data_IF_142241274302
#
_entry.id   IF_142241274302
#
_cell.length_a   1.000
_cell.length_b   1.000
_cell.length_c   1.000
_cell.angle_alpha   90.00
_cell.angle_beta   90.00
_cell.angle_gamma   90.00
#
_symmetry.space_group_name_H-M   'P 1'
#
loop_
_entity.id
_entity.type
_entity.pdbx_description
1 polymer ?
#
# COMPACT_ATOMS: atom_id res chain seq x y z
N UNK A 1 41.96 -3.06 18.75
CA UNK A 1 41.31 -2.67 17.20
C UNK A 1 39.68 -2.69 17.58
N UNK A 2 39.02 -1.22 17.06
CA UNK A 2 37.92 -1.21 17.67
C UNK A 2 37.48 -1.07 16.31
N UNK A 3 36.24 -2.25 16.16
CA UNK A 3 35.57 -2.07 15.35
C UNK A 3 34.58 -0.74 14.92
N UNK A 4 34.78 0.14 14.06
CA UNK A 4 34.10 1.39 13.59
C UNK A 4 32.56 0.95 12.87
N UNK A 5 31.80 2.03 13.96
CA UNK A 5 30.37 1.92 13.17
C UNK A 5 29.92 1.45 11.91
N UNK A 6 29.25 0.34 11.33
CA UNK A 6 28.65 -0.49 10.75
C UNK A 6 28.65 0.79 9.36
N UNK A 7 28.90 1.30 8.62
CA UNK A 7 28.53 1.98 7.11
C UNK A 7 26.77 2.40 7.15
N UNK A 8 26.21 3.15 7.32
CA UNK A 8 24.62 3.24 7.14
C UNK A 8 24.11 2.10 6.10
N UNK A 9 23.01 1.43 6.13
CA UNK A 9 22.79 0.19 5.13
C UNK A 9 22.36 0.83 3.79
N UNK A 10 23.17 0.95 3.15
CA UNK A 10 23.02 1.67 1.69
C UNK A 10 22.18 0.81 0.67
N UNK A 11 21.39 -0.19 1.17
CA UNK A 11 20.06 -0.90 0.47
C UNK A 11 18.91 -0.03 0.31
N UNK A 12 18.54 -0.47 -1.27
CA UNK A 12 17.45 0.55 -1.61
C UNK A 12 16.11 0.27 -0.51
N UNK A 13 15.48 1.04 -0.34
CA UNK A 13 14.60 0.94 0.41
C UNK A 13 13.70 0.28 -0.45
N UNK A 14 12.67 -0.82 -0.14
CA UNK A 14 12.10 -1.55 -1.19
C UNK A 14 10.31 -1.57 -0.34
N UNK A 15 9.36 -1.76 -1.24
CA UNK A 15 7.85 -1.92 -1.39
C UNK A 15 8.00 -2.87 0.74
N UNK A 16 8.23 -3.57 1.10
CA UNK A 16 7.89 -4.35 2.99
C UNK A 16 8.14 -3.41 3.61
N UNK A 17 9.33 -2.75 3.36
CA UNK A 17 9.54 -1.92 5.05
C UNK A 17 8.76 -0.52 4.64
N UNK A 18 7.90 -0.32 3.94
CA UNK A 18 6.75 0.63 3.67
C UNK A 18 5.61 0.01 4.02
N UNK A 19 5.17 -0.95 3.42
CA UNK A 19 3.91 -1.62 3.72
C UNK A 19 2.69 -1.06 4.87
N UNK A 20 3.43 -0.89 6.19
CA UNK A 20 2.58 -0.10 7.03
C UNK A 20 1.86 1.40 6.90
N UNK A 21 2.58 1.62 6.05
CA UNK A 21 1.87 3.74 5.72
C UNK A 21 0.61 3.32 5.06
N UNK A 22 -0.12 2.24 4.73
CA UNK A 22 -1.25 1.85 4.04
C UNK A 22 -2.42 0.73 4.69
N UNK A 23 -3.53 0.58 4.59
CA UNK A 23 -4.33 -0.53 5.23
C UNK A 23 -3.87 -1.85 4.70
N UNK A 24 -3.96 -2.30 6.02
CA UNK A 24 -3.38 -4.10 6.18
C UNK A 24 -4.54 -5.08 4.90
N UNK A 25 -5.45 -4.54 4.43
CA UNK A 25 -5.84 -5.19 3.47
C UNK A 25 -5.31 -5.22 1.89
N UNK A 26 -4.27 -4.28 1.67
CA UNK A 26 -3.55 -3.92 0.87
C UNK A 26 -2.16 -4.99 0.97
N UNK A 27 -1.90 -5.84 2.12
CA UNK A 27 -0.67 -6.10 2.03
C UNK A 27 -0.26 -7.48 1.11
N UNK A 28 -0.85 -8.57 0.84
CA UNK A 28 -0.66 -9.16 0.11
C UNK A 28 -0.28 -8.52 -1.74
N UNK A 29 -1.22 -7.81 -2.11
CA UNK A 29 -1.07 -7.36 -3.06
C UNK A 29 0.15 -6.70 -3.30
N UNK A 30 0.45 -5.98 -1.74
CA UNK A 30 1.89 -5.36 -2.38
C UNK A 30 3.06 -6.20 -1.93
N UNK A 31 2.87 -6.79 -1.24
CA UNK A 31 4.25 -8.08 -0.99
C UNK A 31 3.82 -9.38 -2.67
N UNK A 32 2.64 -9.40 -3.40
CA UNK A 32 2.96 -10.34 -4.76
C UNK A 32 3.55 -8.75 -5.58
N UNK A 33 3.21 -7.19 -5.99
CA UNK A 33 3.83 -6.31 -6.66
C UNK A 33 5.54 -6.36 -5.90
N UNK A 34 6.38 -6.51 -5.05
CA UNK A 34 7.06 -6.53 -4.27
C UNK A 34 8.16 -7.69 -5.21
N UNK A 35 7.92 -9.02 -5.10
CA UNK A 35 8.07 -10.35 -5.93
C UNK A 35 8.58 -10.14 -6.62
N UNK A 36 7.35 -9.71 -7.53
CA UNK A 36 7.26 -9.54 -9.07
C UNK A 36 8.42 -8.61 -9.59
N UNK A 37 8.17 -7.14 -9.06
CA UNK A 37 9.73 -6.16 -9.32
C UNK A 37 10.86 -6.62 -8.52
N UNK A 38 11.07 -7.13 -7.80
CA UNK A 38 12.27 -7.74 -7.16
C UNK A 38 12.99 -8.77 -8.16
N UNK A 39 12.11 -9.88 -8.64
CA UNK A 39 12.72 -10.97 -9.81
C UNK A 39 13.26 -10.33 -10.80
N UNK A 40 12.38 -8.89 -11.52
CA UNK A 40 13.04 -8.42 -12.53
C UNK A 40 14.35 -7.62 -12.39
N UNK A 41 13.96 -6.62 -11.46
CA UNK A 41 14.77 -5.36 -11.06
C UNK A 41 15.20 -5.92 -9.91
N UNK A 42 16.25 -6.42 -8.80
CA UNK A 42 16.91 -6.43 -7.92
C UNK A 42 16.81 -5.50 -7.05
N UNK A 43 17.30 -4.23 -7.41
CA UNK A 43 18.13 -2.95 -6.95
C UNK A 43 17.23 -2.14 -7.25
N UNK A 44 15.98 -2.11 -7.73
CA UNK A 44 14.81 -1.15 -7.54
C UNK A 44 14.62 -0.40 -6.05
N UNK A 45 14.20 0.85 -6.35
CA UNK A 45 14.15 1.80 -5.04
C UNK A 45 12.99 1.82 -5.36
N UNK A 46 12.14 2.05 -3.71
CA UNK A 46 10.80 2.39 -3.89
C UNK A 46 10.96 3.97 -3.21
N UNK A 47 10.06 5.00 -3.88
CA UNK A 47 10.52 6.42 -3.92
C UNK A 47 9.04 6.95 -2.74
N UNK A 48 7.97 6.30 -2.91
CA UNK A 48 6.64 6.46 -2.21
C UNK A 48 5.59 5.30 -2.02
N UNK A 49 5.04 5.62 -1.21
CA UNK A 49 3.99 3.93 -1.16
C UNK A 49 2.65 4.91 -0.20
N UNK A 50 1.76 5.40 -0.78
CA UNK A 50 -0.02 6.08 -0.07
C UNK A 50 -0.84 5.36 -0.60
N UNK A 51 -1.82 5.71 0.21
CA UNK A 51 -3.19 5.60 -0.18
C UNK A 51 -3.72 7.00 -0.71
N UNK A 52 -4.48 6.85 -1.95
CA UNK A 52 -4.86 8.52 -2.57
C UNK A 52 -6.42 7.97 -3.37
N UNK A 53 -7.24 8.86 -3.01
CA UNK A 53 -8.67 9.01 -3.58
C UNK A 53 -8.87 7.64 -3.39
N UNK A 54 -8.92 7.06 -2.15
CA UNK A 54 -9.49 5.52 -1.94
C UNK A 54 -8.96 4.29 -2.40
N UNK A 55 -7.70 4.71 -3.24
CA UNK A 55 -6.81 3.85 -4.21
C UNK A 55 -5.38 3.50 -3.50
N UNK A 56 -4.50 2.60 -4.39
CA UNK A 56 -2.89 2.75 -3.96
C UNK A 56 -2.30 3.60 -4.60
N UNK A 57 -0.84 4.11 -4.19
CA UNK A 57 0.09 4.72 -4.80
C UNK A 57 1.10 4.48 -4.81
N UNK A 58 2.25 3.94 -6.11
CA UNK A 58 3.41 3.25 -5.63
C UNK A 58 4.41 3.74 -6.26
N UNK A 59 5.15 4.40 -6.17
CA UNK A 59 5.84 5.06 -6.95
C UNK A 59 7.75 4.35 -6.55
N UNK A 60 7.91 3.83 -7.88
CA UNK A 60 9.52 3.23 -7.71
C UNK A 60 10.39 3.66 -8.62
N UNK A 61 11.77 3.44 -8.69
CA UNK A 61 12.93 3.98 -9.49
C UNK A 61 13.43 2.77 -10.25
N UNK A 62 13.74 2.45 -10.91
CA UNK A 62 14.39 1.06 -11.68
C UNK A 62 15.92 1.47 -12.39
N UNK A 63 16.73 0.63 -13.22
CA UNK A 63 17.74 0.96 -13.65
C UNK A 63 17.17 1.12 -15.40
N UNK A 64 17.81 1.63 -15.86
CA UNK A 64 17.93 2.55 -17.39
C UNK A 64 16.80 1.28 -18.31
N UNK A 65 16.11 1.79 -18.64
CA UNK A 65 15.07 0.89 -19.39
C UNK A 65 14.16 -0.12 -18.83
N UNK A 66 13.94 0.05 -17.23
CA UNK A 66 12.75 -0.49 -16.77
C UNK A 66 11.12 0.05 -16.41
N UNK A 67 11.69 1.55 -17.33
CA UNK A 67 10.64 2.41 -16.82
C UNK A 67 8.99 1.61 -17.26
N UNK A 68 9.44 0.25 -18.62
CA UNK A 68 7.82 0.27 -18.92
C UNK A 68 7.36 -0.64 -18.02
N UNK A 69 8.04 -1.92 -17.73
CA UNK A 69 7.46 -2.92 -17.15
C UNK A 69 7.63 -2.37 -15.88
N UNK A 70 7.75 -1.73 -15.08
CA UNK A 70 7.63 -1.29 -13.44
C UNK A 70 6.65 -0.68 -13.84
N UNK A 71 5.91 0.24 -14.45
CA UNK A 71 5.13 0.93 -14.95
C UNK A 71 3.70 0.11 -15.00
N UNK A 72 4.09 -1.12 -15.55
CA UNK A 72 2.96 -2.14 -16.02
C UNK A 72 2.06 -2.71 -14.85
N UNK A 73 3.64 -3.22 -13.82
CA UNK A 73 3.08 -3.82 -12.84
C UNK A 73 2.38 -3.02 -11.78
N UNK A 74 2.71 -2.06 -11.15
CA UNK A 74 2.33 -1.11 -10.93
C UNK A 74 0.64 -0.69 -10.92
N UNK A 75 0.36 -0.80 -12.38
CA UNK A 75 -0.63 -0.23 -12.79
C UNK A 75 -1.90 -1.46 -12.47
N UNK A 76 -1.26 -2.54 -12.74
CA UNK A 76 -1.96 -3.74 -12.36
C UNK A 76 -2.50 -3.53 -10.64
N UNK A 77 -1.31 -3.40 -9.61
CA UNK A 77 -1.46 -3.59 -8.44
C UNK A 77 -2.35 -2.37 -8.25
N UNK A 78 -2.05 -1.08 -8.69
CA UNK A 78 -3.01 0.20 -8.53
C UNK A 78 -4.61 0.08 -8.94
N UNK A 79 -4.83 -1.03 -9.79
CA UNK A 79 -6.49 -1.12 -10.13
C UNK A 79 -6.61 -2.51 -9.11
N UNK A 80 -6.11 -3.26 -8.80
CA UNK A 80 -5.97 -4.36 -8.03
C UNK A 80 -6.79 -3.84 -6.56
N UNK A 81 -6.36 -2.68 -6.15
CA UNK A 81 -6.13 -2.25 -4.87
C UNK A 81 -7.76 -1.36 -4.73
N UNK A 82 -7.94 -0.77 -5.92
CA UNK A 82 -9.14 -0.09 -6.01
C UNK A 82 -10.64 -1.31 -6.03
N UNK A 83 -10.30 -2.15 -5.99
CA UNK A 83 -11.09 -3.68 -5.87
C UNK A 83 -10.90 -4.28 -4.30
N UNK A 84 -9.99 -3.98 -3.68
CA UNK A 84 -9.54 -4.65 -2.48
C UNK A 84 -9.88 -4.01 -1.46
N UNK A 85 -10.48 -4.64 -0.36
CA UNK A 85 -10.75 -3.74 0.94
C UNK A 85 -9.71 -3.01 1.83
N UNK A 86 -9.00 -2.13 1.90
CA UNK A 86 -8.17 -0.82 2.72
C UNK A 86 -7.89 -2.31 4.02
N UNK A 87 -9.00 -2.38 4.91
CA UNK A 87 -8.60 -3.15 5.94
C UNK A 87 -8.63 -4.47 6.36
N UNK A 88 -9.34 -4.72 4.91
CA UNK A 88 -9.65 -7.00 5.39
C UNK A 88 -9.24 -7.23 4.07
N UNK A 89 -9.04 -6.46 3.09
CA UNK A 89 -8.47 -7.61 1.76
C UNK A 89 -9.68 -8.31 1.24
N UNK A 90 -10.38 -8.07 1.62
CA UNK A 90 -11.65 -8.71 0.58
C UNK A 90 -11.93 -7.68 -0.58
N UNK A 91 -12.48 -8.25 -1.67
CA UNK A 91 -13.41 -7.62 -2.36
C UNK A 91 -14.30 -6.31 -1.78
N UNK A 92 -13.67 -5.18 -2.55
CA UNK A 92 -14.51 -3.89 -1.82
C UNK A 92 -14.64 -2.80 -3.12
N UNK A 93 -14.97 -1.55 -2.97
CA UNK A 93 -15.14 -0.80 -3.42
C UNK A 93 -15.07 1.06 -3.92
N UNK A 94 -14.69 1.92 -4.45
CA UNK A 94 -14.25 2.98 -3.51
C UNK A 94 -15.43 3.89 -2.83
N UNK A 95 -15.37 3.96 -1.68
CA UNK A 95 -16.33 4.84 -0.87
C UNK A 95 -16.08 5.99 -0.38
N UNK A 96 -16.86 6.84 0.02
CA UNK A 96 -17.49 7.91 1.72
C UNK A 96 -17.57 7.28 2.74
N UNK A 97 -17.37 7.87 3.47
CA UNK A 97 -18.78 7.44 4.82
C UNK A 97 -19.95 7.65 4.81
N UNK A 98 -21.02 7.02 5.05
CA UNK A 98 -22.37 7.50 5.15
C UNK A 98 -22.65 8.63 5.55
N UNK A 99 -21.91 9.30 6.85
CA UNK A 99 -22.06 10.29 7.60
C UNK A 99 -21.20 11.38 6.82
N UNK A 100 -20.69 11.38 6.05
CA UNK A 100 -19.98 12.75 5.46
C UNK A 100 -19.66 12.39 3.70
N UNK A 101 -20.95 12.49 2.97
CA UNK A 101 -20.82 12.87 1.64
C UNK A 101 -19.58 13.85 1.58
N UNK A 102 -18.82 13.38 0.36
CA UNK A 102 -17.70 14.29 -0.40
C UNK A 102 -16.43 13.79 0.88
N UNK A 103 -16.35 12.91 1.87
CA UNK A 103 -15.08 13.26 2.43
C UNK A 103 -14.18 12.56 1.97
N UNK A 104 -13.18 11.52 2.87
CA UNK A 104 -12.70 10.59 3.03
C UNK A 104 -13.04 9.68 1.85
N UNK A 105 -11.67 9.15 1.12
CA UNK A 105 -12.58 7.95 0.13
C UNK A 105 -11.60 6.60 1.01
N UNK A 106 -12.15 5.88 0.64
CA UNK A 106 -11.41 4.01 0.99
C UNK A 106 -12.59 3.09 0.31
N UNK A 107 -11.42 2.19 -0.73
CA UNK A 107 -11.65 0.79 -1.44
C UNK A 107 -12.07 -0.13 -0.11
N UNK A 108 -13.44 -0.42 0.08
CA UNK A 108 -14.41 -1.04 1.52
C UNK A 108 -14.81 -2.16 0.85
N UNK A 109 -14.98 -3.17 1.50
CA UNK A 109 -16.15 -3.97 1.57
C UNK A 109 -17.60 -3.44 2.81
N UNK A 110 -18.73 -4.08 2.16
CA UNK A 110 -19.73 -3.46 2.99
C UNK A 110 -19.90 -3.89 4.57
N UNK A 111 -18.84 -4.96 4.95
CA UNK A 111 -19.11 -4.61 6.78
C UNK A 111 -17.83 -3.63 7.17
N UNK A 112 -16.70 -3.76 6.16
CA UNK A 112 -15.57 -2.77 6.72
C UNK A 112 -16.79 -1.21 6.40
N UNK A 113 -16.88 -0.81 5.38
CA UNK A 113 -17.69 0.43 5.33
C UNK A 113 -18.84 0.79 6.04
N UNK A 114 -19.46 0.21 6.90
CA UNK A 114 -20.35 0.46 7.70
C UNK A 114 -19.80 0.56 9.18
N UNK A 115 -18.79 -0.28 9.25
CA UNK A 115 -18.02 0.13 10.83
C UNK A 115 -17.24 1.25 10.52
N UNK A 116 -15.99 1.07 9.35
CA UNK A 116 -15.63 2.61 9.47
C UNK A 116 -17.02 3.46 9.23
N UNK A 117 -17.70 3.98 8.59
CA UNK A 117 -18.71 5.18 8.48
C UNK A 117 -19.76 4.88 9.88
N UNK A 118 -19.24 4.66 10.82
CA UNK A 118 -20.01 4.24 12.44
C UNK A 118 -18.59 4.90 13.10
N UNK A 119 -17.48 5.39 12.78
CA UNK A 119 -15.70 5.35 13.03
C UNK A 119 -15.70 4.00 14.45
N UNK A 120 -16.08 2.46 14.13
CA UNK A 120 -15.82 1.96 14.94
C UNK A 120 -14.52 1.33 14.25
N UNK A 121 -14.01 1.86 13.34
CA UNK A 121 -12.15 0.94 12.67
C UNK A 121 -11.55 2.36 12.26
N UNK A 122 -10.59 2.22 12.40
CA UNK A 122 -9.49 2.79 12.25
C UNK A 122 -8.31 2.07 11.91
N UNK A 123 -7.48 2.27 10.76
CA UNK A 123 -6.24 1.90 10.42
C UNK A 123 -5.07 2.94 10.84
N UNK A 124 -4.40 2.26 11.93
CA UNK A 124 -3.04 3.01 12.43
C UNK A 124 -1.73 2.40 12.39
N UNK A 125 -0.55 2.80 11.33
CA UNK A 125 0.43 2.36 10.96
C UNK A 125 0.45 0.98 10.70
N UNK A 126 -1.01 0.83 9.53
CA UNK A 126 -1.11 -0.32 8.47
C UNK A 126 -1.68 -1.75 9.60
N UNK A 127 -2.33 -1.31 10.53
CA UNK A 127 -3.28 -2.32 11.59
C UNK A 127 -4.97 -1.79 11.74
N UNK A 128 -5.72 -2.47 12.12
CA UNK A 128 -6.79 -2.12 12.31
C UNK A 128 -6.98 -1.85 13.80
N UNK A 129 -8.00 -0.92 13.85
CA UNK A 129 -7.97 -1.09 15.63
C UNK A 129 -9.02 -0.48 15.39
N UNK A 130 -10.03 -1.02 16.72
CA UNK A 130 -11.33 -0.78 16.98
C UNK A 130 -11.26 0.75 17.77
N UNK A 131 -12.33 1.20 17.71
CA UNK A 131 -12.54 2.65 18.53
C UNK A 131 -14.10 2.87 19.39
N UNK A 132 -14.12 1.76 19.90
CA UNK A 132 -15.66 1.63 20.68
C UNK A 132 -15.30 2.63 21.93
#
# INVERSE_FOLDING_TARGET
MADGPAAPDTRPVQIPARIHTVGPGWRQLLERLHEEIQAAFPDYRLLDLKEKLGGLRVYVEGPSGSGHTLRSLIATAEAQAEHTCEFCGTFGRIRTRDDQSGGWRKAVCDTCHSAWSAHRIVIVRGVVRDRG
#
